data_IF_493512399687
#
_entry.id   IF_493512399687
#
_cell.length_a   1.000
_cell.length_b   1.000
_cell.length_c   1.000
_cell.angle_alpha   90.00
_cell.angle_beta   90.00
_cell.angle_gamma   90.00
#
_symmetry.space_group_name_H-M   'P 1'
#
loop_
_entity.id
_entity.type
_entity.pdbx_description
1 polymer ?
#
# COMPACT_ATOMS: atom_id res chain seq x y z
N UNK A 1 4.79 31.37 44.68
CA UNK A 1 4.75 31.54 42.94
C UNK A 1 4.97 29.78 43.47
N UNK A 2 3.57 29.19 42.58
CA UNK A 2 3.14 27.97 42.67
C UNK A 2 3.91 27.21 41.42
N UNK A 3 4.10 25.79 41.24
CA UNK A 3 4.56 25.28 39.74
C UNK A 3 3.36 25.03 39.09
N UNK A 4 3.40 25.45 37.91
CA UNK A 4 2.81 24.93 36.57
C UNK A 4 3.31 23.40 36.89
N UNK A 5 2.13 22.19 36.74
CA UNK A 5 2.39 21.09 36.89
C UNK A 5 1.94 20.47 35.86
N UNK A 6 3.02 20.24 34.76
CA UNK A 6 2.60 20.02 33.10
C UNK A 6 1.80 18.74 33.06
N UNK A 7 0.82 18.78 32.80
CA UNK A 7 -0.10 17.44 32.68
C UNK A 7 0.35 17.27 31.13
N UNK A 8 0.79 15.81 31.44
CA UNK A 8 1.60 15.00 30.09
C UNK A 8 0.24 14.83 29.28
N UNK A 9 0.06 14.83 27.92
CA UNK A 9 -1.25 14.25 27.54
C UNK A 9 -1.49 12.80 27.40
N UNK A 10 -2.46 12.42 27.70
CA UNK A 10 -2.87 11.43 27.53
C UNK A 10 -2.00 10.03 26.71
N UNK A 11 -1.53 8.89 27.00
CA UNK A 11 -1.54 8.19 25.88
C UNK A 11 -2.78 7.81 25.22
N UNK A 12 -2.71 7.36 23.92
CA UNK A 12 -3.84 6.87 23.09
C UNK A 12 -3.82 5.58 23.24
N UNK A 13 -4.72 5.22 23.80
CA UNK A 13 -5.53 3.84 23.96
C UNK A 13 -4.58 2.60 22.59
N UNK A 14 -4.20 1.50 23.09
CA UNK A 14 -3.90 0.75 21.70
C UNK A 14 -5.32 0.43 20.76
N UNK A 15 -4.98 0.33 19.59
CA UNK A 15 -6.06 -0.08 18.36
C UNK A 15 -6.33 -1.79 18.77
N UNK A 16 -8.02 -2.07 19.02
CA UNK A 16 -8.39 -3.33 19.18
C UNK A 16 -7.89 -4.30 18.14
N UNK A 17 -7.55 -5.49 19.04
CA UNK A 17 -7.33 -6.47 17.73
C UNK A 17 -8.42 -7.50 17.91
N UNK A 18 -9.23 -7.52 16.45
CA UNK A 18 -10.32 -8.36 16.73
C UNK A 18 -10.14 -9.49 16.16
N UNK A 19 -9.14 -10.01 15.50
CA UNK A 19 -8.41 -11.69 15.62
C UNK A 19 -7.38 -11.74 16.55
N UNK A 20 -7.35 -13.36 16.84
CA UNK A 20 -6.39 -13.87 17.81
C UNK A 20 -5.05 -13.61 17.65
N UNK A 21 -4.60 -13.03 16.00
CA UNK A 21 -3.20 -12.60 16.02
C UNK A 21 -3.58 -11.16 14.91
N UNK A 22 -2.97 -10.62 15.61
CA UNK A 22 -3.49 -8.94 15.72
C UNK A 22 -2.35 -8.72 13.68
N UNK A 23 -1.69 -9.39 13.62
CA UNK A 23 -1.07 -9.07 11.83
C UNK A 23 -2.34 -9.37 11.00
N UNK A 24 -3.33 -10.52 11.35
CA UNK A 24 -4.84 -10.44 10.45
C UNK A 24 -5.56 -9.28 10.67
N UNK A 25 -5.61 -8.38 11.34
CA UNK A 25 -5.99 -7.50 11.69
C UNK A 25 -5.27 -6.21 10.79
N UNK A 26 -4.23 -5.97 10.85
CA UNK A 26 -3.12 -5.07 9.89
C UNK A 26 -3.21 -5.38 8.57
N UNK A 27 -3.27 -6.50 7.86
CA UNK A 27 -3.07 -7.10 6.47
C UNK A 27 -4.43 -6.71 6.24
N UNK A 28 -5.67 -6.77 7.15
CA UNK A 28 -7.02 -6.47 6.24
C UNK A 28 -6.86 -5.09 6.17
N UNK A 29 -6.63 -4.07 7.17
CA UNK A 29 -6.85 -2.95 6.95
C UNK A 29 -5.63 -2.45 5.71
N UNK A 30 -4.43 -2.80 5.55
CA UNK A 30 -3.90 -2.89 4.51
C UNK A 30 -4.33 -3.41 3.37
N UNK A 31 -5.02 -4.11 3.18
CA UNK A 31 -5.46 -4.70 1.97
C UNK A 31 -6.87 -3.67 1.69
N UNK A 32 -7.61 -3.05 2.58
CA UNK A 32 -8.79 -2.06 2.17
C UNK A 32 -8.19 -0.52 2.30
N UNK A 33 -7.35 -0.85 2.45
CA UNK A 33 -6.34 0.95 1.95
C UNK A 33 -5.78 0.82 0.48
N UNK A 34 -4.97 -0.24 0.37
CA UNK A 34 -4.76 -0.47 -1.25
C UNK A 34 -6.02 -1.10 -2.24
N UNK A 35 -7.25 -1.49 -1.59
CA UNK A 35 -8.44 -1.46 -2.50
C UNK A 35 -8.84 -0.05 -3.05
N UNK A 36 -9.05 0.89 -2.10
CA UNK A 36 -9.29 2.52 -1.90
C UNK A 36 -8.17 3.26 -2.69
N UNK A 37 -6.87 3.22 -2.66
CA UNK A 37 -6.05 3.43 -3.60
C UNK A 37 -5.99 3.30 -4.76
N UNK A 38 -6.19 1.74 -5.01
CA UNK A 38 -6.37 1.01 -6.38
C UNK A 38 -7.68 2.26 -6.98
N UNK A 39 -8.79 2.31 -6.45
CA UNK A 39 -9.84 2.18 -6.86
C UNK A 39 -9.95 3.99 -7.77
N UNK A 40 -8.72 4.99 -6.71
CA UNK A 40 -8.33 6.37 -6.98
C UNK A 40 -7.52 6.32 -8.38
N UNK A 41 -6.69 5.61 -8.71
CA UNK A 41 -6.13 5.20 -9.42
C UNK A 41 -6.93 4.88 -10.98
N UNK A 42 -7.60 3.63 -10.57
CA UNK A 42 -8.23 3.55 -11.81
C UNK A 42 -9.40 4.62 -12.08
N UNK A 43 -9.89 5.35 -11.53
CA UNK A 43 -10.58 6.85 -11.94
C UNK A 43 -9.96 7.87 -12.10
N UNK A 44 -8.63 7.63 -12.12
CA UNK A 44 -7.62 8.95 -12.63
C UNK A 44 -7.30 8.32 -13.85
N UNK A 45 -6.69 7.42 -14.24
CA UNK A 45 -6.74 6.64 -15.45
C UNK A 45 -8.27 6.89 -16.63
N UNK A 46 -9.16 5.92 -15.94
CA UNK A 46 -10.31 7.00 -16.96
C UNK A 46 -10.55 8.31 -17.27
N UNK A 47 -10.14 9.08 -17.01
CA UNK A 47 -9.94 10.96 -16.86
C UNK A 47 -9.12 10.95 -17.68
N UNK A 48 -8.25 10.36 -17.55
CA UNK A 48 -6.75 10.38 -18.58
C UNK A 48 -6.98 10.50 -19.85
N UNK A 49 -7.58 9.00 -19.91
CA UNK A 49 -8.16 8.36 -21.10
C UNK A 49 -8.67 9.15 -21.89
N UNK A 50 -10.52 9.37 -21.02
CA UNK A 50 -10.97 10.09 -21.52
C UNK A 50 -10.56 11.52 -21.76
N UNK A 51 -9.81 12.71 -21.57
CA UNK A 51 -9.53 13.97 -21.95
C UNK A 51 -8.02 13.96 -22.67
N UNK A 52 -7.59 12.51 -23.41
CA UNK A 52 -6.51 12.20 -24.40
C UNK A 52 -7.55 11.91 -25.82
N UNK A 53 -9.10 10.99 -25.36
CA UNK A 53 -9.91 11.28 -26.26
C UNK A 53 -10.34 12.06 -27.28
N UNK A 54 -11.17 13.13 -26.12
CA UNK A 54 -11.68 14.15 -26.54
C UNK A 54 -10.79 15.63 -27.23
N UNK A 55 -9.77 15.12 -26.98
CA UNK A 55 -8.55 15.94 -27.79
C UNK A 55 -8.11 15.46 -29.40
N UNK A 56 -8.74 14.09 -29.17
CA UNK A 56 -8.17 13.50 -30.39
C UNK A 56 -6.80 13.02 -30.71
N UNK A 57 -6.08 12.39 -29.26
CA UNK A 57 -4.86 12.08 -29.30
C UNK A 57 -4.83 10.80 -29.40
N UNK A 58 -5.44 9.98 -28.19
CA UNK A 58 -5.65 8.11 -28.31
C UNK A 58 -7.19 8.03 -28.65
N UNK A 59 -7.64 6.89 -29.30
CA UNK A 59 -8.76 6.60 -28.69
C UNK A 59 -8.74 5.10 -27.91
N UNK A 60 -9.89 5.25 -27.45
CA UNK A 60 -10.13 3.99 -26.44
C UNK A 60 -9.97 2.45 -27.21
N UNK A 61 -9.46 2.90 -28.43
CA UNK A 61 -9.50 1.31 -28.99
C UNK A 61 -8.33 1.16 -29.41
N UNK A 62 -7.54 2.09 -29.53
CA UNK A 62 -6.06 2.42 -29.71
C UNK A 62 -5.87 1.74 -28.54
N UNK A 63 -5.70 2.50 -27.15
CA UNK A 63 -5.52 1.17 -25.78
C UNK A 63 -5.39 -0.04 -25.88
N UNK A 64 -6.74 -0.48 -26.04
CA UNK A 64 -6.78 -1.97 -26.20
C UNK A 64 -6.11 -3.05 -27.07
N UNK A 65 -5.42 -2.27 -28.51
CA UNK A 65 -4.84 -2.69 -29.55
C UNK A 65 -3.80 -2.67 -28.89
N UNK A 66 -3.30 -1.69 -28.22
CA UNK A 66 -1.75 -1.62 -27.76
C UNK A 66 -0.87 -2.54 -27.91
N UNK A 67 -0.32 -3.43 -28.83
CA UNK A 67 0.84 -4.50 -28.40
C UNK A 67 2.27 -3.48 -27.90
N UNK A 68 2.15 -3.84 -26.65
CA UNK A 68 4.10 -3.15 -26.27
C UNK A 68 5.08 -3.49 -26.62
N UNK A 69 6.28 -3.31 -27.34
CA UNK A 69 7.67 -3.58 -27.63
C UNK A 69 7.68 -4.73 -26.67
N UNK A 70 8.87 -5.83 -27.09
CA UNK A 70 9.47 -5.96 -26.61
C UNK A 70 10.70 -5.63 -25.45
N UNK A 71 11.00 -4.01 -25.97
CA UNK A 71 11.91 -3.37 -24.78
C UNK A 71 10.83 -2.68 -24.02
N UNK A 72 9.24 -2.25 -24.01
CA UNK A 72 8.91 -2.18 -22.99
C UNK A 72 8.39 -3.25 -22.14
N UNK A 73 7.99 -4.26 -22.97
CA UNK A 73 7.48 -5.77 -21.75
C UNK A 73 8.57 -6.24 -20.76
N UNK A 74 10.48 -5.75 -21.30
CA UNK A 74 11.29 -5.87 -20.22
C UNK A 74 11.23 -5.07 -19.65
N UNK A 75 11.04 -3.72 -19.56
CA UNK A 75 11.09 -1.98 -18.70
C UNK A 75 9.56 -2.65 -17.64
N UNK A 76 8.33 -3.13 -18.36
CA UNK A 76 7.43 -3.12 -17.22
C UNK A 76 7.22 -4.73 -16.49
N UNK A 77 8.56 -5.69 -16.52
CA UNK A 77 8.87 -6.71 -15.91
C UNK A 77 9.36 -6.43 -14.74
N UNK A 78 10.64 -5.54 -15.37
CA UNK A 78 11.93 -5.39 -13.93
C UNK A 78 10.65 -3.99 -13.35
N UNK A 79 10.26 -3.13 -13.74
CA UNK A 79 9.37 -2.01 -12.80
C UNK A 79 8.30 -3.09 -12.05
N UNK A 80 7.93 -4.03 -12.39
CA UNK A 80 6.76 -5.23 -11.73
C UNK A 80 7.53 -5.56 -10.45
N UNK A 81 8.41 -6.41 -11.35
CA UNK A 81 9.50 -6.94 -10.00
C UNK A 81 9.72 -5.51 -8.66
N UNK A 82 10.60 -4.51 -8.88
CA UNK A 82 10.60 -3.74 -8.19
C UNK A 82 9.56 -3.32 -7.14
N UNK A 83 8.70 -3.16 -7.77
CA UNK A 83 7.38 -2.98 -7.06
C UNK A 83 6.92 -4.30 -6.32
N UNK A 84 6.74 -5.16 -6.80
CA UNK A 84 6.52 -6.48 -5.79
C UNK A 84 7.71 -6.71 -4.77
N UNK A 85 9.05 -5.97 -4.77
CA UNK A 85 10.09 -6.19 -3.46
C UNK A 85 9.83 -4.86 -2.70
N UNK A 86 9.59 -4.05 -3.29
CA UNK A 86 9.14 -3.05 -2.41
C UNK A 86 7.67 -3.35 -1.48
N UNK A 87 7.09 -3.40 -2.09
CA UNK A 87 5.51 -3.90 -1.09
C UNK A 87 5.74 -5.14 -0.86
N UNK A 88 6.45 -6.62 -1.17
CA UNK A 88 5.86 -7.75 -0.37
C UNK A 88 7.44 -7.58 0.42
N UNK A 89 8.60 -7.13 0.16
CA UNK A 89 10.04 -7.53 0.89
C UNK A 89 9.97 -7.02 2.54
N UNK A 90 8.69 -6.41 2.78
CA UNK A 90 8.93 -6.04 4.19
C UNK A 90 8.17 -7.47 5.06
N UNK A 91 7.25 -8.37 4.33
CA UNK A 91 7.22 -9.54 5.25
C UNK A 91 8.46 -11.12 4.98
N UNK A 92 9.49 -10.54 4.04
CA UNK A 92 10.21 -11.69 4.24
C UNK A 92 11.42 -11.36 4.70
N UNK A 93 11.37 -9.75 5.54
CA UNK A 93 12.54 -9.74 6.44
C UNK A 93 12.23 -11.00 7.70
N UNK A 94 13.61 -11.09 8.66
CA UNK A 94 13.02 -12.05 9.85
C UNK A 94 12.42 -11.05 10.63
N UNK A 95 11.71 -11.09 11.63
CA UNK A 95 11.63 -10.37 13.00
C UNK A 95 11.92 -10.82 14.06
N UNK A 96 12.58 -10.54 15.19
CA UNK A 96 12.85 -11.45 15.94
C UNK A 96 11.58 -10.54 17.14
N UNK A 97 10.88 -11.46 17.90
CA UNK A 97 10.28 -10.60 18.90
C UNK A 97 10.78 -9.62 19.74
N UNK A 98 9.92 -8.74 19.70
CA UNK A 98 10.43 -7.49 20.81
C UNK A 98 10.96 -7.57 22.30
N UNK A 99 10.55 -8.54 22.73
CA UNK A 99 10.38 -8.95 24.19
C UNK A 99 11.15 -10.61 23.90
N UNK A 100 12.21 -10.59 24.49
CA UNK A 100 13.05 -11.93 24.76
C UNK A 100 12.91 -11.94 25.86
N UNK A 101 12.43 -13.99 25.72
CA UNK A 101 12.08 -14.76 26.55
C UNK A 101 10.94 -14.66 27.67
N UNK A 102 9.53 -15.19 27.52
CA UNK A 102 8.94 -15.97 28.66
C UNK A 102 8.91 -17.29 28.68
N UNK A 103 9.71 -17.80 27.88
CA UNK A 103 9.70 -19.11 28.25
C UNK A 103 10.71 -19.84 29.16
N UNK A 104 11.14 -19.41 30.00
CA UNK A 104 11.70 -19.66 31.11
C UNK A 104 11.29 -19.41 32.46
N UNK A 105 9.95 -19.55 32.99
CA UNK A 105 9.98 -19.64 34.54
C UNK A 105 8.86 -20.61 35.13
#
# INVERSE_FOLDING_TARGET
>A
MPEAKHRSAPVPAPQPAFFENAAVDNLIEIVLELGSELWVQRERSRIVEQLLAERGVVTADAIQQCIASEAEVGRSAAERQAFIDRLYGAFARPRVNATPGLDEA
#
